data_IF_593662154113
#
_entry.id   IF_593662154113
#
_cell.length_a   1.000
_cell.length_b   1.000
_cell.length_c   1.000
_cell.angle_alpha   90.00
_cell.angle_beta   90.00
_cell.angle_gamma   90.00
#
_symmetry.space_group_name_H-M   'P 1'
#
loop_
_entity.id
_entity.type
_entity.pdbx_description
1 polymer ?
#
# COMPACT_ATOMS: atom_id res chain seq x y z
N UNK A 1 20.85 0.64 26.97
CA UNK A 1 20.75 1.29 25.29
C UNK A 1 19.72 0.72 24.72
N UNK A 2 18.55 1.39 24.06
CA UNK A 2 16.94 1.21 23.79
C UNK A 2 17.77 0.56 21.84
N UNK A 3 17.72 0.03 21.19
CA UNK A 3 17.58 -0.22 19.64
C UNK A 3 16.62 0.99 18.82
N UNK A 4 17.39 0.93 17.87
CA UNK A 4 16.41 1.93 16.87
C UNK A 4 15.01 1.17 16.42
N UNK A 5 14.72 0.33 16.49
CA UNK A 5 13.87 -0.56 16.15
C UNK A 5 12.59 -0.25 17.04
N UNK A 6 12.86 -0.27 18.58
CA UNK A 6 12.17 -0.35 19.82
C UNK A 6 12.08 1.50 19.64
N UNK A 7 12.77 2.09 19.72
CA UNK A 7 12.98 3.97 19.58
C UNK A 7 11.75 4.05 18.78
N UNK A 8 11.82 3.61 17.42
CA UNK A 8 11.13 4.32 16.10
C UNK A 8 9.45 3.78 16.35
N UNK A 9 9.32 2.64 17.13
CA UNK A 9 7.73 2.23 17.68
C UNK A 9 7.51 3.25 18.61
N UNK A 10 8.34 3.27 19.74
CA UNK A 10 7.60 4.36 20.90
C UNK A 10 7.09 5.55 20.52
N UNK A 11 8.34 6.36 19.36
CA UNK A 11 7.60 7.89 18.91
C UNK A 11 8.83 8.49 18.40
N UNK A 12 8.41 10.02 17.38
CA UNK A 12 9.48 10.09 16.38
C UNK A 12 11.07 11.20 17.66
N UNK A 13 10.53 11.21 19.19
CA UNK A 13 11.31 11.80 19.92
C UNK A 13 12.67 10.91 20.01
N UNK A 14 12.00 10.02 20.52
CA UNK A 14 12.45 8.61 21.00
C UNK A 14 13.79 7.96 20.17
N UNK A 15 13.12 7.87 18.58
CA UNK A 15 13.85 7.45 17.37
C UNK A 15 15.04 8.92 17.26
N UNK A 16 14.71 10.11 17.34
CA UNK A 16 15.74 10.78 16.88
C UNK A 16 16.42 10.50 18.08
N UNK A 17 16.40 10.52 19.66
CA UNK A 17 17.83 10.38 20.37
C UNK A 17 18.09 8.89 20.18
N UNK A 18 17.75 7.75 19.83
CA UNK A 18 18.30 6.57 19.65
C UNK A 18 19.50 6.73 18.34
N UNK A 19 18.64 8.05 17.59
CA UNK A 19 19.51 8.34 16.06
C UNK A 19 21.23 8.81 16.63
N UNK A 20 21.08 9.89 17.45
CA UNK A 20 21.80 10.79 17.74
C UNK A 20 23.58 9.74 18.76
N UNK A 21 22.55 8.48 18.90
CA UNK A 21 24.19 8.00 20.00
C UNK A 21 24.36 6.90 19.32
N UNK A 22 23.57 7.12 17.84
CA UNK A 22 24.32 5.59 17.00
C UNK A 22 25.57 5.94 15.86
N UNK A 23 26.52 5.31 16.02
CA UNK A 23 27.56 5.00 15.15
C UNK A 23 27.44 5.71 13.52
N UNK A 24 28.06 6.60 13.49
CA UNK A 24 27.73 6.80 11.90
C UNK A 24 27.67 5.89 10.62
N UNK A 25 28.57 4.61 10.67
CA UNK A 25 28.13 3.63 10.20
C UNK A 25 26.98 2.92 10.16
N UNK A 26 26.30 3.13 11.06
CA UNK A 26 24.99 2.09 11.48
C UNK A 26 23.50 3.17 10.85
N UNK A 27 23.92 4.62 11.07
CA UNK A 27 23.00 5.49 10.30
C UNK A 27 22.46 5.38 8.79
N UNK A 28 23.15 4.98 8.27
CA UNK A 28 23.28 4.35 6.96
C UNK A 28 21.50 3.88 6.29
N UNK A 29 20.99 2.64 6.96
CA UNK A 29 20.03 2.52 7.01
C UNK A 29 18.99 2.91 7.74
N UNK A 30 19.10 4.21 8.52
CA UNK A 30 18.11 4.25 9.55
C UNK A 30 16.82 5.05 8.79
N UNK A 31 17.08 5.98 7.88
CA UNK A 31 15.99 6.03 7.13
C UNK A 31 15.04 5.31 6.49
N UNK A 32 15.48 4.02 5.63
CA UNK A 32 14.89 2.67 4.91
C UNK A 32 13.87 2.08 5.99
N UNK A 33 14.69 1.88 7.63
CA UNK A 33 14.35 1.63 8.90
C UNK A 33 12.91 2.30 9.09
N UNK A 34 13.28 3.79 9.14
CA UNK A 34 12.04 4.39 9.54
C UNK A 34 11.04 4.08 8.58
N UNK A 35 10.95 4.42 7.61
CA UNK A 35 10.24 4.57 6.07
C UNK A 35 9.08 2.99 6.55
N UNK A 36 9.54 1.81 6.52
CA UNK A 36 9.02 0.38 6.82
C UNK A 36 8.87 0.63 8.24
N UNK A 37 8.66 1.07 9.28
CA UNK A 37 7.71 1.42 10.25
C UNK A 37 6.96 2.25 10.19
N UNK A 38 6.62 3.33 9.14
CA UNK A 38 5.71 4.21 8.90
C UNK A 38 6.34 5.26 9.43
N UNK A 39 7.31 5.61 9.52
CA UNK A 39 7.52 7.14 10.08
C UNK A 39 8.15 7.63 8.83
N UNK A 40 7.62 8.34 7.90
CA UNK A 40 8.17 9.36 6.44
C UNK A 40 9.22 10.16 6.52
N UNK A 41 8.69 10.82 7.64
CA UNK A 41 9.27 11.76 8.29
C UNK A 41 10.60 12.39 8.45
N UNK A 42 10.70 10.69 9.43
CA UNK A 42 11.85 10.70 10.22
C UNK A 42 12.71 10.57 8.66
N UNK A 43 12.10 9.64 7.79
CA UNK A 43 13.07 9.05 6.46
C UNK A 43 13.68 10.28 5.75
N UNK A 44 12.66 11.35 5.53
CA UNK A 44 12.99 12.56 4.68
C UNK A 44 14.17 13.22 5.52
N UNK A 45 14.36 12.95 6.93
CA UNK A 45 15.03 13.95 7.99
C UNK A 45 16.17 13.12 7.63
N UNK A 46 16.66 11.52 7.90
CA UNK A 46 17.88 10.77 8.02
C UNK A 46 18.62 10.16 6.29
N UNK A 47 17.73 10.24 5.69
CA UNK A 47 18.21 9.87 4.03
C UNK A 47 18.68 10.83 3.15
N UNK A 48 19.67 11.11 2.43
CA UNK A 48 19.74 11.57 1.25
C UNK A 48 19.82 10.95 0.20
N UNK A 49 19.06 9.56 0.32
CA UNK A 49 19.11 8.60 -1.04
C UNK A 49 17.62 8.48 -1.63
N UNK A 50 17.59 9.27 -2.84
CA UNK A 50 16.51 10.14 -3.38
C UNK A 50 15.57 9.19 -3.98
N UNK A 51 15.36 7.63 -4.06
CA UNK A 51 14.47 6.23 -4.81
C UNK A 51 13.72 6.65 -2.85
N UNK A 52 14.50 6.54 -2.00
CA UNK A 52 13.77 6.20 -0.29
C UNK A 52 13.38 7.99 0.25
N UNK A 53 13.66 8.82 -0.59
CA UNK A 53 13.23 10.01 -0.26
C UNK A 53 11.66 10.46 -1.00
N UNK A 54 11.76 10.09 -2.34
CA UNK A 54 10.64 9.59 -3.34
C UNK A 54 9.16 8.80 -2.26
N UNK A 55 9.91 7.86 -1.88
CA UNK A 55 9.13 6.83 -2.07
C UNK A 55 8.51 7.32 -0.01
N UNK A 56 9.05 7.56 0.59
CA UNK A 56 8.55 8.95 1.73
C UNK A 56 7.76 10.06 1.52
N UNK A 57 8.09 10.63 0.81
CA UNK A 57 7.10 11.42 0.14
C UNK A 57 5.94 11.42 -0.66
N UNK A 58 5.61 10.24 -1.39
CA UNK A 58 4.63 9.45 -1.81
C UNK A 58 3.61 9.03 -0.19
N UNK A 59 4.33 8.52 0.33
CA UNK A 59 3.58 7.74 1.69
C UNK A 59 2.72 9.35 2.00
N UNK A 60 3.57 10.26 2.03
CA UNK A 60 2.70 11.68 2.71
C UNK A 60 1.78 12.01 1.51
N UNK A 61 1.63 11.52 0.34
CA UNK A 61 0.86 11.89 -0.19
C UNK A 61 1.25 13.27 -1.26
N UNK A 62 2.80 13.81 -0.86
CA UNK A 62 3.37 14.71 -1.79
C UNK A 62 4.57 14.35 -3.47
N UNK A 63 3.01 14.31 -3.97
CA UNK A 63 3.58 13.77 -5.47
C UNK A 63 4.09 14.33 -5.94
N UNK A 64 4.28 15.91 -5.92
CA UNK A 64 5.18 16.82 -6.48
C UNK A 64 6.51 16.58 -6.12
N UNK A 65 6.56 16.72 -5.16
CA UNK A 65 8.37 16.37 -4.38
C UNK A 65 8.58 14.96 -4.33
N UNK A 66 7.57 13.96 -4.72
CA UNK A 66 8.51 13.02 -4.83
C UNK A 66 9.19 12.52 -6.21
N UNK A 67 8.36 13.47 -7.07
CA UNK A 67 8.55 13.69 -8.47
C UNK A 67 10.30 14.54 -9.05
N UNK A 68 10.39 15.14 -7.67
CA UNK A 68 11.77 15.98 -7.66
C UNK A 68 12.83 15.45 -7.28
N UNK A 69 12.65 14.66 -6.58
CA UNK A 69 13.85 13.42 -5.98
C UNK A 69 13.64 12.65 -7.20
N UNK A 70 13.41 12.50 -7.86
CA UNK A 70 12.72 11.57 -9.01
C UNK A 70 14.05 12.01 -10.29
N UNK A 71 13.78 13.17 -10.36
CA UNK A 71 14.44 14.59 -11.71
C UNK A 71 15.82 13.95 -11.44
N UNK A 72 16.09 13.17 -12.70
CA UNK A 72 17.52 12.79 -12.89
C UNK A 72 17.93 11.73 -12.85
N UNK A 73 17.09 11.00 -12.13
CA UNK A 73 17.23 9.22 -11.86
C UNK A 73 17.24 8.61 -13.22
N UNK A 74 17.89 7.11 -13.40
CA UNK A 74 18.02 6.92 -14.93
C UNK A 74 16.63 5.67 -14.84
N UNK A 75 16.23 5.61 -16.19
CA UNK A 75 14.79 5.13 -16.17
C UNK A 75 14.90 3.66 -15.80
N UNK A 76 15.03 3.03 -14.83
CA UNK A 76 15.06 1.92 -14.34
C UNK A 76 13.81 1.50 -13.98
N UNK A 77 13.82 0.36 -13.27
CA UNK A 77 12.94 -0.47 -12.84
C UNK A 77 12.18 0.24 -11.47
N UNK A 78 12.88 0.39 -10.70
CA UNK A 78 12.40 1.27 -9.17
C UNK A 78 12.36 2.49 -9.52
N UNK A 79 12.87 3.24 -10.25
CA UNK A 79 12.37 4.80 -10.44
C UNK A 79 10.99 4.92 -11.10
N UNK A 80 10.89 4.04 -12.00
CA UNK A 80 9.77 3.73 -13.02
C UNK A 80 8.84 3.65 -12.31
N UNK A 81 8.62 2.30 -10.81
CA UNK A 81 7.49 1.88 -10.38
C UNK A 81 7.12 3.59 -9.43
N UNK A 82 8.28 4.17 -8.82
CA UNK A 82 7.79 5.52 -7.95
C UNK A 82 6.83 6.28 -8.51
N UNK A 83 7.39 6.52 -10.28
CA UNK A 83 6.82 7.26 -10.91
C UNK A 83 5.55 6.82 -11.03
N UNK A 84 5.03 5.41 -11.32
CA UNK A 84 3.88 4.92 -11.78
C UNK A 84 3.10 5.19 -10.44
N UNK A 85 3.80 5.15 -8.94
CA UNK A 85 2.97 5.33 -7.75
C UNK A 85 2.30 6.59 -7.81
N UNK A 86 3.26 8.21 -7.76
CA UNK A 86 3.16 9.16 -7.90
C UNK A 86 1.88 9.48 -8.98
N UNK A 87 1.81 9.15 -9.87
CA UNK A 87 0.61 8.81 -11.30
C UNK A 87 -0.68 8.52 -10.71
N UNK A 88 -0.40 6.95 -9.79
CA UNK A 88 -1.25 6.60 -9.63
C UNK A 88 -2.44 7.24 -7.80
N UNK A 89 -1.64 7.97 -7.26
CA UNK A 89 -2.10 8.66 -6.58
C UNK A 89 -2.46 10.37 -6.62
N UNK A 90 -1.82 10.82 -8.17
CA UNK A 90 -2.60 11.92 -8.57
C UNK A 90 -3.74 11.32 -8.92
N UNK A 91 -4.34 10.31 -9.42
CA UNK A 91 -4.99 10.25 -10.75
C UNK A 91 -4.91 10.20 -11.99
N UNK A 92 -3.56 10.27 -12.51
CA UNK A 92 -3.21 10.78 -13.83
C UNK A 92 -3.51 9.94 -14.75
N UNK A 93 -4.03 10.36 -16.12
CA UNK A 93 -4.66 9.55 -16.69
C UNK A 93 -3.73 8.63 -17.87
N UNK A 94 -2.29 8.80 -17.45
CA UNK A 94 -0.96 7.76 -17.93
C UNK A 94 -1.00 7.02 -16.63
N UNK A 95 -1.47 7.13 -15.47
CA UNK A 95 -1.15 5.73 -14.18
C UNK A 95 -0.94 4.40 -14.67
N UNK A 96 -1.44 4.24 -15.79
CA UNK A 96 -1.92 2.59 -16.02
C UNK A 96 -0.41 2.33 -17.46
N UNK A 97 -0.24 3.38 -18.10
CA UNK A 97 0.40 3.03 -18.95
C UNK A 97 1.94 3.28 -18.76
N UNK A 98 2.16 3.55 -17.31
CA UNK A 98 3.64 4.20 -16.60
C UNK A 98 3.74 2.80 -15.63
N UNK A 99 2.78 1.88 -14.97
CA UNK A 99 2.67 1.00 -14.32
C UNK A 99 2.97 -0.27 -15.13
N UNK A 100 2.21 -0.38 -16.78
CA UNK A 100 2.94 -1.41 -17.36
C UNK A 100 4.18 -0.92 -17.85
N UNK A 101 5.03 0.09 -17.66
CA UNK A 101 6.12 0.49 -18.31
C UNK A 101 6.71 -0.10 -17.21
N UNK A 102 7.20 0.66 -15.75
CA UNK A 102 7.99 -0.07 -14.73
C UNK A 102 7.63 -1.36 -14.52
N UNK A 103 6.48 -2.15 -15.11
CA UNK A 103 6.59 -3.91 -15.33
C UNK A 103 7.47 -5.01 -16.16
N UNK A 104 7.21 -3.43 -17.59
CA UNK A 104 8.22 -4.50 -18.35
C UNK A 104 9.64 -4.15 -18.45
N UNK A 105 10.21 -2.66 -17.35
CA UNK A 105 11.23 -2.55 -17.12
C UNK A 105 12.08 -3.49 -15.89
N UNK A 106 10.92 -3.98 -14.96
CA UNK A 106 11.51 -5.15 -13.72
C UNK A 106 12.09 -6.35 -14.51
N UNK A 107 10.80 -6.71 -15.59
CA UNK A 107 10.99 -8.16 -16.20
C UNK A 107 12.88 -7.82 -16.66
N UNK A 108 12.95 -7.16 -17.40
CA UNK A 108 13.93 -6.87 -18.45
C UNK A 108 15.32 -6.54 -17.60
N UNK A 109 15.11 -6.46 -16.20
CA UNK A 109 16.16 -6.04 -15.40
C UNK A 109 16.23 -7.27 -14.07
N UNK A 110 15.26 -7.97 -14.17
CA UNK A 110 15.05 -9.05 -13.14
C UNK A 110 14.86 -8.72 -11.64
N UNK A 111 14.06 -7.55 -11.87
CA UNK A 111 14.11 -6.36 -10.36
C UNK A 111 12.51 -7.30 -9.83
N UNK A 112 12.78 -8.76 -9.03
CA UNK A 112 11.93 -9.19 -8.28
C UNK A 112 10.61 -8.24 -7.49
N UNK A 113 11.29 -7.49 -6.62
CA UNK A 113 10.55 -6.40 -5.75
C UNK A 113 9.72 -5.37 -6.84
N UNK A 114 10.40 -4.53 -7.75
CA UNK A 114 10.26 -3.78 -8.42
C UNK A 114 8.75 -4.55 -9.34
N UNK A 115 8.88 -6.11 -9.72
CA UNK A 115 7.76 -6.23 -10.31
C UNK A 115 6.65 -6.59 -9.30
N UNK A 116 7.37 -6.86 -8.30
CA UNK A 116 5.92 -7.16 -7.30
C UNK A 116 5.14 -5.72 -7.55
N UNK A 117 5.77 -4.28 -6.97
CA UNK A 117 4.90 -3.20 -7.17
C UNK A 117 4.66 -2.97 -8.21
N UNK A 118 5.02 -3.15 -9.39
CA UNK A 118 4.43 -2.93 -10.49
C UNK A 118 3.01 -3.89 -10.46
N UNK A 119 3.15 -5.03 -10.49
CA UNK A 119 2.01 -6.44 -10.60
C UNK A 119 0.63 -5.51 -9.36
N UNK A 120 1.28 -5.07 -8.17
CA UNK A 120 0.22 -4.45 -7.63
C UNK A 120 -0.36 -3.03 -7.80
N UNK A 121 0.74 -2.35 -8.71
CA UNK A 121 0.34 -0.85 -9.76
C UNK A 121 -0.82 -0.71 -10.77
N UNK A 122 -0.23 -2.09 -11.40
CA UNK A 122 -1.59 -2.82 -12.38
C UNK A 122 -2.80 -3.10 -12.08
N UNK A 123 -3.39 -4.12 -10.63
CA UNK A 123 -4.11 -4.28 -10.10
C UNK A 123 -4.98 -3.08 -9.58
N UNK A 124 -4.39 -2.37 -8.91
CA UNK A 124 -5.13 -1.03 -8.78
C UNK A 124 -5.88 -0.22 -9.96
N UNK A 125 -4.85 -0.49 -10.97
CA UNK A 125 -5.72 0.62 -12.08
C UNK A 125 -7.32 -0.49 -12.58
N UNK A 126 -6.80 -1.73 -12.38
CA UNK A 126 -8.06 -2.87 -12.93
C UNK A 126 -9.02 -2.42 -11.96
N UNK A 127 -8.80 -2.34 -10.53
CA UNK A 127 -10.07 -2.31 -9.51
C UNK A 127 -10.69 -1.04 -9.63
N UNK A 128 -10.12 -0.15 -10.46
CA UNK A 128 -11.23 1.32 -10.70
C UNK A 128 -12.35 1.25 -11.08
N UNK A 129 -12.60 0.44 -12.14
CA UNK A 129 -14.13 -0.54 -12.58
C UNK A 129 -14.86 -1.46 -11.03
N UNK A 130 -16.18 -1.31 -11.22
CA UNK A 130 -17.14 -2.07 -10.53
C UNK A 130 -17.76 -2.95 -11.40
N UNK A 131 -17.03 -3.33 -12.43
CA UNK A 131 -17.58 -4.31 -12.97
C UNK A 131 -16.98 -5.72 -12.60
N UNK A 132 -17.76 -7.24 -12.89
CA UNK A 132 -16.43 -8.73 -12.31
C UNK A 132 -15.57 -8.68 -12.97
N UNK A 133 -15.43 -7.84 -14.39
CA UNK A 133 -14.59 -8.41 -15.83
C UNK A 133 -12.76 -7.72 -14.66
N UNK A 134 -12.88 -6.43 -14.34
CA UNK A 134 -12.19 -5.84 -14.07
C UNK A 134 -11.73 -6.54 -12.80
N UNK A 135 -12.54 -7.37 -11.71
CA UNK A 135 -11.94 -7.83 -10.70
C UNK A 135 -10.94 -8.77 -11.23
N UNK A 136 -11.00 -10.02 -12.28
CA UNK A 136 -10.58 -10.92 -12.71
C UNK A 136 -9.19 -10.44 -13.64
N UNK A 137 -8.91 -9.35 -14.15
CA UNK A 137 -7.88 -8.45 -14.41
C UNK A 137 -6.98 -7.75 -13.51
N UNK A 138 -7.50 -7.80 -12.40
CA UNK A 138 -6.55 -7.51 -11.44
C UNK A 138 -6.02 -8.74 -10.55
N UNK A 139 -6.99 -9.98 -10.60
CA UNK A 139 -6.32 -11.11 -9.66
C UNK A 139 -5.37 -11.49 -11.16
N UNK A 140 -5.44 -11.45 -12.57
CA UNK A 140 -4.10 -11.68 -13.16
C UNK A 140 -2.92 -10.94 -12.94
N UNK A 141 -3.30 -9.76 -13.26
CA UNK A 141 -2.47 -8.97 -12.67
C UNK A 141 -1.15 -9.42 -11.24
N UNK A 142 -2.18 -9.80 -10.47
CA UNK A 142 -0.89 -9.90 -8.66
C UNK A 142 -1.11 -11.36 -9.09
N UNK A 143 -1.35 -12.21 -9.29
CA UNK A 143 -0.63 -13.68 -10.23
C UNK A 143 0.77 -13.57 -10.26
N UNK A 144 1.14 -12.80 -11.26
CA UNK A 144 2.56 -12.44 -11.52
C UNK A 144 3.39 -11.77 -9.85
N UNK A 145 2.95 -11.26 -9.18
CA UNK A 145 4.02 -10.90 -7.73
C UNK A 145 3.91 -11.86 -7.49
N UNK A 146 2.70 -13.05 -6.81
CA UNK A 146 2.31 -14.24 -6.07
C UNK A 146 3.46 -15.46 -6.88
N UNK A 147 3.90 -14.81 -8.14
CA UNK A 147 4.72 -16.23 -8.85
C UNK A 147 6.21 -15.87 -8.35
N UNK A 148 6.55 -14.88 -8.09
CA UNK A 148 7.52 -14.29 -8.04
C UNK A 148 8.16 -14.38 -6.23
N UNK A 149 7.11 -14.51 -5.42
CA UNK A 149 7.40 -14.59 -4.28
C UNK A 149 7.09 -16.13 -4.17
N UNK A 150 6.73 -16.70 -4.80
CA UNK A 150 6.84 -18.31 -5.10
C UNK A 150 8.18 -18.92 -5.60
N UNK A 151 8.75 -18.45 -6.41
CA UNK A 151 10.15 -18.73 -7.24
C UNK A 151 11.18 -18.11 -6.32
N UNK A 152 11.02 -17.26 -5.87
CA UNK A 152 12.18 -17.10 -4.67
C UNK A 152 12.19 -17.65 -3.11
N UNK A 153 10.93 -18.36 -3.33
CA UNK A 153 11.41 -19.06 -1.80
C UNK A 153 10.45 -17.69 -0.24
N UNK A 154 10.38 -16.60 -0.79
CA UNK A 154 9.80 -15.87 0.01
C UNK A 154 8.29 -15.80 0.39
N UNK A 155 7.92 -15.25 1.51
CA UNK A 155 6.70 -14.81 1.82
C UNK A 155 5.87 -13.73 1.12
N UNK A 156 4.95 -14.23 0.58
CA UNK A 156 4.01 -13.45 -0.60
C UNK A 156 4.12 -11.72 0.42
N UNK A 157 4.51 -10.75 -0.52
CA UNK A 157 4.38 -9.71 -0.06
C UNK A 157 3.00 -8.84 0.39
N UNK A 158 2.69 -8.03 1.71
CA UNK A 158 1.84 -8.15 2.67
C UNK A 158 1.06 -7.07 1.77
N UNK A 159 1.38 -5.98 1.11
CA UNK A 159 0.61 -4.99 0.58
C UNK A 159 -0.20 -5.62 -0.68
N UNK A 160 0.77 -6.84 -1.27
CA UNK A 160 0.40 -7.50 -2.80
C UNK A 160 -1.21 -8.32 -2.17
N UNK A 161 -1.14 -9.32 -0.66
CA UNK A 161 -1.70 -9.94 -0.23
C UNK A 161 -2.88 -8.97 0.04
N UNK A 162 -2.91 -7.65 0.35
CA UNK A 162 -3.61 -6.28 0.65
C UNK A 162 -4.71 -6.25 -0.08
N UNK A 163 -4.19 -6.07 -1.36
CA UNK A 163 -4.51 -5.57 -2.49
C UNK A 163 -5.99 -6.49 -3.29
N UNK A 164 -4.97 -7.79 -3.28
CA UNK A 164 -5.41 -9.01 -3.55
C UNK A 164 -6.96 -9.75 -3.12
N UNK A 165 -6.61 -9.24 -1.18
CA UNK A 165 -8.08 -9.47 -0.99
C UNK A 165 -9.18 -8.25 -1.24
N UNK A 166 -8.60 -7.60 -2.17
CA UNK A 166 -10.08 -6.47 -2.47
C UNK A 166 -10.56 -6.79 -3.48
N UNK A 167 -9.40 -7.05 -4.50
CA UNK A 167 -9.68 -8.06 -5.59
C UNK A 167 -10.83 -9.25 -5.76
N UNK A 168 -10.27 -10.37 -5.01
CA UNK A 168 -11.24 -11.56 -4.24
C UNK A 168 -12.63 -11.12 -3.93
N UNK A 169 -12.84 -9.71 -3.10
CA UNK A 169 -13.88 -10.00 -2.05
C UNK A 169 -15.66 -9.97 -3.20
N UNK A 170 -15.50 -8.93 -4.16
CA UNK A 170 -16.86 -9.48 -5.09
C UNK A 170 -17.25 -11.01 -5.23
N UNK A 171 -16.29 -11.83 -5.51
CA UNK A 171 -16.33 -13.49 -6.04
C UNK A 171 -16.44 -14.12 -4.74
N UNK A 172 -15.61 -13.94 -3.96
CA UNK A 172 -15.33 -14.87 -2.37
C UNK A 172 -15.06 -14.32 -1.38
N UNK A 173 -16.06 -13.49 -0.73
CA UNK A 173 -15.68 -12.85 0.44
C UNK A 173 -15.05 -13.59 1.59
N UNK A 174 -15.69 -14.82 1.71
CA UNK A 174 -14.70 -15.70 3.20
C UNK A 174 -13.01 -15.89 2.57
N UNK A 175 -12.86 -15.91 1.33
CA UNK A 175 -11.16 -15.96 0.64
C UNK A 175 -10.76 -15.29 0.89
N UNK A 176 -11.51 -13.82 0.54
CA UNK A 176 -11.08 -12.27 0.61
C UNK A 176 -10.14 -12.60 2.36
N UNK A 177 -11.48 -12.46 2.97
CA UNK A 177 -11.03 -12.16 4.62
C UNK A 177 -9.86 -12.85 5.02
N UNK A 178 -9.70 -14.39 4.71
CA UNK A 178 -8.76 -14.77 4.76
C UNK A 178 -7.34 -14.71 4.45
N UNK A 179 -7.35 -13.76 2.79
CA UNK A 179 -6.14 -12.93 2.74
C UNK A 179 -5.72 -11.91 3.21
N UNK A 180 -6.70 -11.03 4.14
CA UNK A 180 -6.73 -10.23 4.56
C UNK A 180 -6.13 -10.49 5.84
N UNK A 181 -6.37 -11.21 6.44
CA UNK A 181 -5.83 -11.49 7.82
C UNK A 181 -4.46 -11.44 7.84
N UNK A 182 -3.68 -12.83 7.19
CA UNK A 182 -2.79 -13.15 6.29
C UNK A 182 -1.85 -12.02 6.22
N UNK A 183 -2.33 -11.11 5.03
CA UNK A 183 -1.98 -9.55 5.06
C UNK A 183 -1.74 -8.53 6.33
N UNK A 184 -2.48 -8.75 7.26
CA UNK A 184 -2.75 -8.14 8.33
C UNK A 184 -1.74 -8.94 9.29
N UNK A 185 -1.53 -9.98 9.28
CA UNK A 185 -0.54 -10.97 10.46
C UNK A 185 1.09 -10.38 9.81
N UNK A 186 1.29 -10.18 8.54
CA UNK A 186 2.39 -10.02 7.94
C UNK A 186 2.83 -8.48 7.66
N UNK A 187 1.85 -7.77 7.64
CA UNK A 187 2.31 -6.12 7.45
C UNK A 187 2.53 -5.31 8.95
N UNK A 188 3.69 -4.68 8.75
CA UNK A 188 4.11 -3.33 9.29
C UNK A 188 3.01 -2.33 10.20
N UNK A 189 3.12 -2.24 11.25
CA UNK A 189 2.35 -1.10 12.20
C UNK A 189 2.60 0.31 11.12
N UNK A 190 1.34 0.63 10.64
CA UNK A 190 1.56 1.68 10.05
C UNK A 190 1.58 1.80 8.46
N UNK A 191 1.78 0.61 8.12
CA UNK A 191 2.71 0.49 6.39
C UNK A 191 1.41 0.28 5.72
N UNK A 192 1.17 0.27 4.18
CA UNK A 192 -0.19 0.47 3.52
C UNK A 192 -0.61 -0.96 3.28
N UNK A 193 -0.05 -1.80 3.52
CA UNK A 193 -0.54 -3.36 3.10
C UNK A 193 -1.55 -3.23 4.70
N UNK A 194 -0.83 -3.05 6.06
CA UNK A 194 -2.02 -3.20 7.06
C UNK A 194 -3.30 -2.11 7.11
N UNK A 195 -3.14 -1.05 6.42
CA UNK A 195 -4.70 -0.43 6.10
C UNK A 195 -5.53 -0.45 5.55
N UNK A 196 -4.94 -1.35 4.35
CA UNK A 196 -5.61 -1.98 3.02
C UNK A 196 -6.23 -3.39 3.38
N UNK A 197 -5.29 -3.90 4.27
CA UNK A 197 -6.19 -5.52 4.91
C UNK A 197 -7.18 -5.17 5.82
N UNK A 198 -7.29 -4.31 6.77
CA UNK A 198 -7.98 -3.77 7.66
C UNK A 198 -9.55 -3.03 6.89
N UNK A 199 -9.36 -2.68 5.92
CA UNK A 199 -10.21 -2.05 5.30
C UNK A 199 -11.23 -3.51 4.43
N UNK A 200 -10.38 -4.39 3.88
CA UNK A 200 -10.80 -5.33 3.17
C UNK A 200 -11.37 -6.37 4.37
N UNK A 201 -11.38 -6.21 5.72
CA UNK A 201 -11.86 -7.03 6.80
C UNK A 201 -13.09 -6.02 7.44
N UNK A 202 -13.53 -5.09 6.95
CA UNK A 202 -14.43 -3.98 7.38
C UNK A 202 -14.02 -3.52 8.46
N UNK A 203 -12.85 -3.24 8.49
CA UNK A 203 -12.30 -2.42 10.51
C UNK A 203 -12.06 -0.96 9.76
N UNK A 204 -12.88 -0.39 9.44
CA UNK A 204 -12.34 1.18 8.75
C UNK A 204 -11.88 1.91 9.87
N UNK A 205 -12.22 1.62 11.31
CA UNK A 205 -11.55 3.18 12.88
C UNK A 205 -10.60 2.17 12.42
N UNK A 206 -10.55 1.31 12.47
CA UNK A 206 -8.44 0.81 12.93
C UNK A 206 -7.65 1.08 11.58
N UNK A 207 -8.28 0.90 10.63
CA UNK A 207 -7.87 1.34 9.15
C UNK A 207 -6.90 2.81 9.53
N UNK A 208 -7.73 3.67 9.78
CA UNK A 208 -7.93 4.78 10.02
C UNK A 208 -6.83 4.93 10.98
N UNK A 209 -6.83 4.87 12.05
CA UNK A 209 -5.75 4.17 13.22
C UNK A 209 -4.50 4.03 12.64
N UNK A 210 -4.23 3.15 11.86
CA UNK A 210 -3.71 2.67 11.47
C UNK A 210 -2.52 3.79 10.00
N UNK A 211 -3.48 4.22 9.67
CA UNK A 211 -3.40 5.58 8.59
C UNK A 211 -2.25 6.74 9.18
N UNK A 212 -3.22 7.51 9.92
CA UNK A 212 -2.86 8.40 11.19
C UNK A 212 -1.59 8.15 11.81
N UNK A 213 -1.31 6.28 12.24
CA UNK A 213 0.03 5.83 12.83
C UNK A 213 1.44 6.21 11.60
N UNK A 214 1.23 5.28 10.68
CA UNK A 214 1.94 5.70 9.37
C UNK A 214 1.94 6.45 8.97
N UNK A 215 1.17 8.17 9.27
CA UNK A 215 1.25 9.23 8.53
C UNK A 215 0.51 8.84 6.72
N UNK A 216 0.23 8.04 6.30
CA UNK A 216 -0.55 7.61 5.03
C UNK A 216 -1.54 8.45 4.78
N UNK A 217 -0.87 9.27 3.36
CA UNK A 217 -2.01 9.95 3.02
C UNK A 217 -3.55 9.19 2.43
N UNK A 218 -4.42 10.08 2.89
CA UNK A 218 -5.52 9.46 1.98
C UNK A 218 -5.86 8.48 0.88
N UNK A 219 -5.55 9.45 -0.37
CA UNK A 219 -4.87 8.58 -1.48
C UNK A 219 -4.77 7.47 -1.99
N UNK A 220 -3.77 7.10 -0.70
CA UNK A 220 -3.44 5.55 -0.61
C UNK A 220 -4.06 4.11 -0.67
N UNK A 221 -5.54 4.87 -0.05
CA UNK A 221 -6.91 3.93 0.61
C UNK A 221 -7.85 4.11 0.01
N UNK A 222 -8.38 5.50 0.05
CA UNK A 222 -9.58 6.04 -0.31
C UNK A 222 -10.13 5.11 -1.05
N UNK A 223 -9.44 5.11 -2.46
CA UNK A 223 -10.23 4.13 -3.33
C UNK A 223 -10.58 3.25 -2.97
N UNK A 224 -10.20 1.75 -1.91
CA UNK A 224 -10.30 0.76 -1.42
C UNK A 224 -11.77 0.99 -0.61
N UNK A 225 -11.88 2.05 -0.05
CA UNK A 225 -12.76 2.33 1.13
C UNK A 225 -14.06 2.97 0.49
N UNK A 226 -14.01 2.99 -0.99
CA UNK A 226 -15.20 3.26 -1.92
C UNK A 226 -15.61 1.70 -2.58
N UNK A 227 -14.84 0.75 -2.86
CA UNK A 227 -15.22 -0.72 -3.02
C UNK A 227 -15.69 -1.48 -2.02
N UNK A 228 -15.27 -1.18 -0.49
CA UNK A 228 -15.98 -1.72 0.55
C UNK A 228 -17.19 -1.40 0.46
N UNK A 229 -17.77 -0.15 0.22
CA UNK A 229 -18.83 0.21 0.52
C UNK A 229 -20.00 0.33 -0.51
N UNK A 230 -19.34 0.22 -1.62
CA UNK A 230 -19.76 -0.38 -3.08
C UNK A 230 -20.69 -2.02 -3.19
N UNK A 231 -19.80 -2.54 -1.88
CA UNK A 231 -19.85 -4.07 -2.17
C UNK A 231 -20.80 -4.26 -0.93
N UNK A 232 -21.40 -3.21 -0.29
CA UNK A 232 -22.78 -3.49 1.01
C UNK A 232 -24.01 -3.51 0.44
N UNK A 233 -25.63 -4.40 0.48
CA UNK A 233 -26.37 -4.35 0.13
C UNK A 233 -26.76 -3.44 0.82
N UNK A 234 -28.09 -2.30 0.23
CA UNK A 234 -28.83 -1.18 0.62
C UNK A 234 -28.90 -2.14 2.15
N UNK A 235 -29.29 -1.49 2.75
CA UNK A 235 -29.96 -1.83 4.52
C UNK A 235 -31.16 -1.17 4.01
N UNK A 236 -32.00 -2.91 4.30
CA UNK A 236 -33.12 -2.54 4.04
C UNK A 236 -33.96 -2.06 5.41
N UNK A 237 -34.49 -0.68 4.66
CA UNK A 237 -35.70 -0.17 6.08
C UNK A 237 -36.40 -1.29 6.33
N UNK A 238 -36.30 -0.73 7.54
CA UNK A 238 -37.44 -1.89 8.39
C UNK A 238 -38.98 -1.21 8.06
N UNK A 239 -39.44 -2.44 7.83
CA UNK A 239 -41.05 -2.25 7.32
C UNK A 239 -41.57 -2.04 8.32
N UNK A 240 -42.45 -0.56 7.70
CA UNK A 240 -43.37 -0.20 8.70
C UNK A 240 -44.22 -1.72 9.07
N UNK A 241 -44.81 -2.01 10.03
CA UNK A 241 -45.56 -2.98 9.97
C UNK A 241 -46.65 -2.34 9.91
N UNK A 242 -47.81 -3.05 9.09
CA UNK A 242 -49.01 -2.70 8.58
C UNK A 242 -49.85 -2.72 9.57
N UNK A 243 -50.52 -1.23 10.49
CA UNK A 243 -51.36 -1.14 11.41
C UNK A 243 -52.31 -2.36 11.23
N UNK A 244 -52.85 -3.24 11.62
CA UNK A 244 -54.47 -4.05 11.47
C UNK A 244 -55.52 -3.09 11.53
N UNK A 245 -56.27 -2.53 11.29
CA UNK A 245 -57.45 -1.81 11.50
C UNK A 245 -58.80 -2.88 11.09
N UNK A 246 -58.78 -3.56 12.34
CA UNK A 246 -60.37 -4.10 12.29
C UNK A 246 -61.47 -2.93 11.51
N UNK A 247 -62.14 -4.04 11.06
CA UNK A 247 -63.09 -2.67 10.57
C UNK A 247 -64.06 -3.81 9.87
#
# INVERSE_FOLDING_TARGET
MMDLTAALTLGDSEARAALAILPPGDRTHAGAHALRLGRPHLTLDWSAEPLLRAAAYLRLGSTGAARQELRGQPDTARPAVLHARAARLDRAPDAAALAAHAARLARAEGDGNALIAAAILNAEQDLSGADRAAHFAALRSLAEGLKVAELTGQPADPHLLAVLAHAQRPLNARKAAATAAKALDRGEPGSPARVLALLALDRPDEAHAQAQRGSLAAAWWEPFAGLVSAARPPATTPGTDGTAADG
#
